data_IF_913780299754
#
_entry.id   IF_913780299754
#
_cell.length_a   1.000
_cell.length_b   1.000
_cell.length_c   1.000
_cell.angle_alpha   90.00
_cell.angle_beta   90.00
_cell.angle_gamma   90.00
#
_symmetry.space_group_name_H-M   'P 1'
#
loop_
_entity.id
_entity.type
_entity.pdbx_description
1 polymer ?
#
# COMPACT_ATOMS: atom_id res chain seq x y z
N UNK A 1 -27.22 -18.30 -27.18
CA UNK A 1 -26.38 -18.14 -26.09
C UNK A 1 -26.53 -16.59 -25.36
N UNK A 2 -27.40 -16.18 -24.43
CA UNK A 2 -27.58 -14.86 -24.26
C UNK A 2 -26.47 -14.78 -22.74
N UNK A 3 -25.59 -13.96 -22.57
CA UNK A 3 -24.68 -14.07 -21.62
C UNK A 3 -25.42 -12.81 -20.56
N UNK A 4 -26.18 -13.41 -19.43
CA UNK A 4 -26.46 -12.59 -18.29
C UNK A 4 -25.36 -11.68 -18.12
N UNK A 5 -25.34 -10.40 -18.15
CA UNK A 5 -24.21 -9.81 -18.03
C UNK A 5 -24.57 -9.45 -15.92
N UNK A 6 -24.50 -10.03 -15.40
CA UNK A 6 -24.75 -9.79 -14.27
C UNK A 6 -23.87 -8.38 -13.58
N UNK A 7 -24.90 -7.50 -13.59
CA UNK A 7 -24.41 -6.57 -12.74
C UNK A 7 -23.18 -6.95 -11.55
N UNK A 8 -21.93 -6.66 -11.11
CA UNK A 8 -21.26 -6.63 -10.40
C UNK A 8 -20.64 -5.28 -9.68
N UNK A 9 -21.33 -4.85 -9.10
CA UNK A 9 -21.57 -2.93 -8.56
C UNK A 9 -20.52 -3.20 -7.88
N UNK A 10 -20.26 -4.34 -6.84
CA UNK A 10 -18.99 -4.33 -6.35
C UNK A 10 -17.78 -4.36 -6.48
N UNK A 11 -17.59 -5.52 -7.37
CA UNK A 11 -16.44 -5.65 -8.41
C UNK A 11 -16.16 -4.24 -9.45
N UNK A 12 -17.08 -3.72 -9.60
CA UNK A 12 -16.89 -2.36 -10.10
C UNK A 12 -16.25 -1.33 -9.50
N UNK A 13 -16.86 -1.35 -8.10
CA UNK A 13 -16.59 -0.25 -6.93
C UNK A 13 -15.37 -0.32 -6.51
N UNK A 14 -15.36 -1.58 -6.19
CA UNK A 14 -13.37 -1.74 -5.71
C UNK A 14 -12.35 -1.93 -6.97
N UNK A 15 -12.46 -2.22 -8.14
CA UNK A 15 -11.85 -1.58 -8.81
C UNK A 15 -11.94 -0.56 -9.38
N UNK A 16 -12.82 0.32 -9.50
CA UNK A 16 -13.04 1.73 -9.28
C UNK A 16 -12.23 2.99 -8.08
N UNK A 17 -12.41 1.94 -7.42
CA UNK A 17 -11.47 2.67 -6.07
C UNK A 17 -9.76 2.75 -5.60
N UNK A 18 -9.77 1.47 -6.68
CA UNK A 18 -8.60 1.30 -6.35
C UNK A 18 -7.24 2.11 -7.71
N UNK A 19 -8.05 2.37 -8.90
CA UNK A 19 -7.59 2.67 -9.83
C UNK A 19 -7.45 4.62 -9.95
N UNK A 20 -8.34 5.51 -8.90
CA UNK A 20 -8.10 6.58 -9.24
C UNK A 20 -7.40 7.67 -8.89
N UNK A 21 -6.11 7.44 -8.05
CA UNK A 21 -5.26 8.61 -7.78
C UNK A 21 -3.47 7.52 -7.36
N UNK A 22 -2.48 7.88 -7.51
CA UNK A 22 -1.19 7.98 -6.88
C UNK A 22 -1.40 8.38 -5.38
N UNK A 23 -1.70 7.02 -4.49
CA UNK A 23 -1.02 7.71 -3.24
C UNK A 23 0.46 8.15 -2.85
N UNK A 24 0.10 8.91 -2.29
CA UNK A 24 1.61 9.27 -2.42
C UNK A 24 2.31 8.89 -1.56
N UNK A 25 3.59 7.92 -1.43
CA UNK A 25 4.58 7.34 -0.76
C UNK A 25 4.30 8.30 0.62
N UNK A 26 4.50 7.26 2.19
CA UNK A 26 4.31 7.86 3.19
C UNK A 26 5.97 8.35 3.32
N UNK A 27 6.48 9.11 4.18
CA UNK A 27 7.53 9.82 4.07
C UNK A 27 8.86 8.39 4.81
N UNK A 28 10.21 8.85 4.46
CA UNK A 28 11.11 7.80 5.16
C UNK A 28 10.82 7.73 6.26
N UNK A 29 10.64 9.04 6.86
CA UNK A 29 10.59 8.95 8.78
C UNK A 29 9.26 8.48 9.66
N UNK A 30 8.16 8.63 8.42
CA UNK A 30 7.32 7.83 8.85
C UNK A 30 7.59 6.28 8.45
N UNK A 31 8.13 6.06 7.83
CA UNK A 31 8.46 4.44 7.33
C UNK A 31 8.86 3.83 8.61
N UNK A 32 10.32 4.95 8.74
CA UNK A 32 10.99 3.66 9.57
C UNK A 32 10.24 4.09 11.31
N UNK A 33 9.37 4.85 11.47
CA UNK A 33 8.92 4.98 12.63
C UNK A 33 7.63 3.55 12.87
N UNK A 34 6.93 3.27 11.69
CA UNK A 34 6.25 2.24 11.56
C UNK A 34 7.19 0.59 11.45
N UNK A 35 8.41 0.91 11.48
CA UNK A 35 8.85 -0.64 11.27
C UNK A 35 9.80 -0.63 13.27
N UNK A 36 9.92 0.40 13.39
CA UNK A 36 10.57 0.36 14.69
C UNK A 36 8.89 -0.32 15.64
N UNK A 37 8.22 0.65 15.37
CA UNK A 37 6.48 -0.07 16.07
C UNK A 37 6.37 -1.36 15.92
N UNK A 38 6.28 -2.14 14.79
CA UNK A 38 6.11 -3.36 14.28
C UNK A 38 7.46 -4.16 15.08
N UNK A 39 8.45 -3.67 15.10
CA UNK A 39 9.24 -4.48 15.90
C UNK A 39 9.14 -4.44 17.30
N UNK A 40 8.98 -3.39 17.94
CA UNK A 40 8.51 -3.36 19.42
C UNK A 40 7.56 -4.09 19.79
N UNK A 41 6.50 -4.65 18.86
CA UNK A 41 5.29 -5.12 19.12
C UNK A 41 5.56 -6.96 18.58
N UNK A 42 6.51 -7.12 18.15
CA UNK A 42 6.83 -8.42 17.70
C UNK A 42 6.26 -8.90 16.00
N UNK A 43 5.50 -7.90 15.50
CA UNK A 43 4.93 -8.48 14.49
C UNK A 43 5.48 -8.08 13.22
N UNK A 44 6.13 -9.51 12.75
CA UNK A 44 6.73 -9.96 12.01
C UNK A 44 6.31 -9.62 10.64
N UNK A 45 4.74 -9.60 10.22
CA UNK A 45 4.19 -9.78 8.98
C UNK A 45 4.27 -8.13 8.81
N UNK A 46 3.88 -7.16 9.54
CA UNK A 46 3.98 -5.81 9.76
C UNK A 46 5.52 -5.36 9.52
N UNK A 47 6.27 -5.57 10.03
CA UNK A 47 7.86 -5.37 9.86
C UNK A 47 8.39 -6.12 8.26
N UNK A 48 8.03 -6.72 8.46
CA UNK A 48 8.25 -7.26 6.44
C UNK A 48 7.61 -6.31 5.80
N UNK A 49 6.57 -5.91 5.84
CA UNK A 49 5.46 -4.99 4.85
C UNK A 49 6.10 -3.57 5.12
N UNK A 50 6.75 -3.19 5.94
CA UNK A 50 7.38 -1.76 6.52
C UNK A 50 8.75 -1.79 5.30
N UNK A 51 9.71 -2.93 5.81
CA UNK A 51 10.42 -2.82 4.65
C UNK A 51 10.50 -3.17 3.49
N UNK A 52 9.65 -3.57 2.83
CA UNK A 52 9.24 -3.73 1.37
C UNK A 52 8.93 -2.21 1.01
N UNK A 53 7.86 -1.43 1.76
CA UNK A 53 7.52 0.13 1.68
C UNK A 53 8.67 0.98 1.77
N UNK A 54 10.18 0.44 2.62
CA UNK A 54 10.96 1.50 2.52
C UNK A 54 11.93 1.43 1.02
N UNK A 55 12.02 -0.04 0.97
CA UNK A 55 12.69 -0.27 -0.51
C UNK A 55 12.11 0.44 -1.59
N UNK A 56 10.72 0.64 -1.42
CA UNK A 56 9.99 1.28 -2.83
C UNK A 56 10.20 2.83 -2.26
N UNK A 57 10.42 2.84 -1.39
CA UNK A 57 10.20 4.86 -1.08
C UNK A 57 11.59 5.12 -1.39
N UNK A 58 12.78 3.90 -0.76
CA UNK A 58 13.83 4.69 -1.60
C UNK A 58 14.12 4.53 -3.06
N UNK A 59 14.06 3.28 -3.77
CA UNK A 59 13.81 3.59 -5.55
C UNK A 59 13.30 4.24 -6.02
N UNK A 60 11.52 4.76 -5.25
CA UNK A 60 10.95 5.78 -6.08
C UNK A 60 11.31 7.34 -5.05
N UNK A 61 12.43 6.96 -4.88
CA UNK A 61 13.21 8.58 -3.75
C UNK A 61 12.73 9.70 -4.75
N UNK A 62 11.53 10.62 -3.97
CA UNK A 62 12.01 11.49 -3.52
C UNK A 62 12.98 11.49 -1.52
N UNK A 63 14.28 10.91 -2.08
CA UNK A 63 15.42 10.92 -0.83
C UNK A 63 15.42 11.96 -1.05
N UNK A 64 15.06 13.08 -0.06
CA UNK A 64 15.89 14.12 0.34
C UNK A 64 14.72 15.66 0.21
N UNK A 65 14.17 15.49 1.22
CA UNK A 65 13.49 16.85 1.90
C UNK A 65 14.36 17.07 3.48
#
# INVERSE_FOLDING_TARGET
MSATLVRRPTEQAAVGRVTAAARPLPSIADAFACLAACEARGDLCGARLCRLLLQRVARDGRVGE
#
